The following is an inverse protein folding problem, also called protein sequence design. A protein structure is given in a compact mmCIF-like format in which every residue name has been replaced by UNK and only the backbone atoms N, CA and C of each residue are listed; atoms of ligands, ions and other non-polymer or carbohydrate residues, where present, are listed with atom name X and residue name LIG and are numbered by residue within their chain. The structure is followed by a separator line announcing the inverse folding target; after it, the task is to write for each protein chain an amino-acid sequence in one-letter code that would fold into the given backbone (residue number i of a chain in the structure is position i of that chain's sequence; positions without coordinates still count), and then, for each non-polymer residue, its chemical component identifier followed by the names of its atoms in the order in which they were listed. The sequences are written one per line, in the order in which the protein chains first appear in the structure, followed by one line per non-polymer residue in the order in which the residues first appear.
data_IF_569237193359
#
_entry.id   IF_569237193359
#
_cell.length_a   1.000
_cell.length_b   1.000
_cell.length_c   1.000
_cell.angle_alpha   90.00
_cell.angle_beta   90.00
_cell.angle_gamma   90.00
#
_symmetry.space_group_name_H-M   'P 1'
#
loop_
_entity.id
_entity.type
_entity.pdbx_description
1 polymer ?
#
# COMPACT_ATOMS: atom_id res chain seq x y z
N UNK A 1 -69.65 13.79 -32.20
CA UNK A 1 -68.91 14.41 -31.17
C UNK A 1 -67.99 13.21 -30.48
N UNK A 2 -67.19 12.36 -30.72
CA UNK A 2 -66.51 11.19 -29.72
C UNK A 2 -65.66 11.38 -30.47
N UNK A 3 -64.41 11.90 -30.23
CA UNK A 3 -63.00 11.54 -30.26
C UNK A 3 -62.51 11.38 -28.90
N UNK A 4 -61.29 10.23 -29.06
CA UNK A 4 -60.35 10.21 -28.14
C UNK A 4 -61.00 9.80 -26.43
N UNK A 5 -61.64 8.15 -26.53
CA UNK A 5 -60.81 7.27 -26.00
C UNK A 5 -60.00 5.94 -25.78
N UNK A 6 -59.47 5.53 -27.04
CA UNK A 6 -58.82 4.41 -27.66
C UNK A 6 -57.15 5.19 -27.55
N UNK A 7 -57.05 6.09 -27.58
CA UNK A 7 -55.15 6.45 -27.63
C UNK A 7 -54.93 7.23 -26.42
N UNK A 8 -55.60 7.43 -25.59
CA UNK A 8 -55.07 7.60 -24.08
C UNK A 8 -55.04 6.61 -23.20
N UNK A 9 -55.59 5.45 -23.49
CA UNK A 9 -55.27 4.13 -22.80
C UNK A 9 -54.03 3.38 -22.92
N UNK A 10 -53.49 3.34 -24.52
CA UNK A 10 -52.59 3.01 -25.12
C UNK A 10 -51.11 4.19 -24.47
N UNK A 11 -51.32 4.74 -24.34
CA UNK A 11 -50.15 6.25 -23.98
C UNK A 11 -49.71 5.45 -22.51
N UNK A 12 -50.58 5.59 -21.51
CA UNK A 12 -50.64 4.97 -19.92
C UNK A 12 -49.94 3.19 -20.01
N UNK A 13 -50.24 2.71 -20.76
CA UNK A 13 -49.89 1.21 -20.73
C UNK A 13 -48.55 1.29 -21.13
N UNK A 14 -48.12 1.86 -22.38
CA UNK A 14 -46.63 1.69 -22.69
C UNK A 14 -45.78 2.43 -21.92
N UNK A 15 -46.47 3.84 -21.22
CA UNK A 15 -45.54 4.60 -20.06
C UNK A 15 -45.15 3.32 -19.12
N UNK A 16 -46.18 3.05 -18.22
CA UNK A 16 -46.09 1.88 -17.42
C UNK A 16 -44.91 0.64 -17.42
N UNK A 17 -45.00 0.06 -18.23
CA UNK A 17 -44.09 -1.32 -19.13
C UNK A 17 -43.02 -0.74 -19.13
N UNK A 18 -42.49 0.42 -20.00
CA UNK A 18 -41.30 1.14 -20.27
C UNK A 18 -40.54 1.22 -18.45
N UNK A 19 -41.62 2.41 -17.51
CA UNK A 19 -41.00 2.01 -16.20
C UNK A 19 -40.31 1.42 -15.46
N UNK A 20 -40.94 -0.04 -15.46
CA UNK A 20 -40.65 -0.79 -15.09
C UNK A 20 -39.60 -1.55 -15.47
N UNK A 21 -39.79 -1.79 -16.90
CA UNK A 21 -38.32 -1.50 -17.81
C UNK A 21 -36.93 -1.38 -16.90
N UNK A 22 -37.28 -0.06 -17.17
CA UNK A 22 -36.07 1.06 -16.84
C UNK A 22 -35.48 0.92 -15.42
N UNK A 23 -36.75 0.34 -14.38
CA UNK A 23 -36.32 0.65 -13.11
C UNK A 23 -35.61 -0.90 -12.76
N UNK A 24 -36.19 -2.24 -13.78
CA UNK A 24 -34.87 -3.71 -13.64
C UNK A 24 -33.91 -3.70 -14.33
N UNK A 25 -33.67 -2.59 -14.83
CA UNK A 25 -32.29 -2.38 -15.50
C UNK A 25 -31.63 -1.13 -14.77
N UNK A 26 -32.06 -0.39 -13.60
CA UNK A 26 -31.34 0.52 -12.96
C UNK A 26 -30.64 0.05 -11.57
N UNK A 27 -31.62 -1.22 -11.06
CA UNK A 27 -31.25 -1.50 -9.64
C UNK A 27 -31.75 -0.46 -8.94
N UNK A 28 -32.57 0.15 -8.61
CA UNK A 28 -33.46 0.95 -7.81
C UNK A 28 -34.59 0.18 -7.06
N UNK A 29 -34.65 0.58 -5.60
CA UNK A 29 -35.30 0.05 -4.56
C UNK A 29 -36.21 0.59 -4.35
N UNK A 30 -37.18 -0.48 -3.93
CA UNK A 30 -38.97 -0.30 -3.95
C UNK A 30 -39.61 0.21 -3.17
N UNK A 31 -38.62 0.64 -2.19
CA UNK A 31 -39.71 1.61 -0.39
C UNK A 31 -39.65 2.69 -0.41
N UNK A 32 -40.61 3.15 -1.31
CA UNK A 32 -40.35 4.69 -1.23
C UNK A 32 -41.55 5.56 -2.34
N UNK A 33 -42.87 5.17 -2.18
CA UNK A 33 -43.63 5.92 -3.53
C UNK A 33 -44.80 5.18 -2.92
N UNK A 34 -45.35 5.28 -0.96
CA UNK A 34 -46.93 4.62 -0.81
C UNK A 34 -47.03 5.86 -0.20
N UNK A 35 -47.25 6.88 -0.65
CA UNK A 35 -47.70 8.26 0.33
C UNK A 35 -48.02 9.47 -0.60
N UNK A 36 -49.36 9.41 -1.38
CA UNK A 36 -50.09 10.60 -1.53
C UNK A 36 -51.80 10.27 -2.49
N UNK A 37 -52.70 10.29 -2.29
CA UNK A 37 -53.74 10.72 -3.04
C UNK A 37 -54.87 9.75 -2.11
N UNK A 38 -56.01 10.43 -2.01
CA UNK A 38 -57.08 10.13 -1.26
C UNK A 38 -58.71 9.12 -1.71
N UNK A 39 -59.06 8.16 -0.91
CA UNK A 39 -60.35 7.54 -1.41
C UNK A 39 -61.48 8.26 -1.68
N UNK A 40 -62.18 7.35 -2.71
CA UNK A 40 -63.89 7.51 -2.61
C UNK A 40 -64.15 8.32 -4.06
N UNK A 41 -64.90 7.75 -5.15
CA UNK A 41 -66.38 7.32 -5.16
C UNK A 41 -66.67 5.83 -6.53
N UNK A 42 -67.75 5.32 -6.14
CA UNK A 42 -67.76 4.42 -7.50
C UNK A 42 -68.89 4.43 -8.23
N UNK A 43 -67.69 4.15 -9.11
CA UNK A 43 -68.14 4.08 -10.13
C UNK A 43 -68.08 2.82 -11.28
N UNK A 44 -68.35 1.25 -11.73
CA UNK A 44 -68.33 -0.13 -12.09
C UNK A 44 -67.22 0.03 -13.14
N UNK A 45 -66.27 -0.31 -12.79
CA UNK A 45 -65.29 -0.76 -13.98
C UNK A 45 -65.27 -2.10 -13.55
N UNK A 46 -65.60 -3.21 -14.96
CA UNK A 46 -65.03 -3.74 -15.31
C UNK A 46 -63.94 -4.41 -15.16
N UNK A 47 -63.10 -4.96 -13.72
CA UNK A 47 -62.12 -5.54 -13.20
C UNK A 47 -61.17 -6.14 -14.57
N UNK A 48 -60.35 -5.72 -15.20
CA UNK A 48 -59.49 -6.14 -16.20
C UNK A 48 -58.58 -6.83 -15.46
N UNK A 49 -58.82 -7.76 -14.76
CA UNK A 49 -58.45 -9.23 -14.25
C UNK A 49 -58.46 -10.26 -15.17
N UNK A 50 -59.00 -10.45 -16.50
CA UNK A 50 -59.60 -11.30 -17.05
C UNK A 50 -57.94 -12.08 -17.81
N UNK A 51 -56.59 -11.84 -17.38
CA UNK A 51 -55.26 -12.35 -18.03
C UNK A 51 -54.54 -12.87 -17.04
N UNK A 52 -54.91 -13.22 -15.97
CA UNK A 52 -53.70 -13.79 -14.76
C UNK A 52 -54.37 -15.06 -14.15
N UNK A 53 -54.42 -16.04 -15.28
CA UNK A 53 -54.98 -17.45 -14.50
C UNK A 53 -53.15 -17.87 -13.61
N UNK A 54 -53.60 -17.96 -12.14
CA UNK A 54 -52.70 -17.86 -10.67
C UNK A 54 -52.18 -19.17 -11.17
N UNK A 55 -52.81 -20.72 -11.64
CA UNK A 55 -52.02 -21.71 -12.09
C UNK A 55 -51.27 -22.13 -12.89
N UNK A 56 -50.81 -21.03 -14.19
CA UNK A 56 -49.51 -21.13 -14.45
C UNK A 56 -48.22 -21.60 -13.94
N UNK A 57 -47.11 -22.32 -14.35
CA UNK A 57 -45.99 -22.26 -14.42
C UNK A 57 -45.35 -21.26 -15.13
N UNK A 58 -44.21 -20.62 -15.02
CA UNK A 58 -43.15 -20.03 -15.05
C UNK A 58 -43.25 -20.32 -16.41
N UNK A 59 -42.70 -21.82 -16.85
CA UNK A 59 -42.58 -22.09 -17.85
C UNK A 59 -43.72 -22.16 -19.43
N UNK A 60 -44.66 -22.54 -18.68
CA UNK A 60 -45.77 -22.58 -18.99
C UNK A 60 -46.62 -20.98 -19.87
N UNK A 61 -46.25 -20.41 -19.08
CA UNK A 61 -46.50 -18.61 -19.55
C UNK A 61 -45.33 -18.61 -20.86
N UNK A 62 -44.22 -19.16 -20.80
CA UNK A 62 -43.24 -18.52 -21.85
C UNK A 62 -43.77 -19.23 -23.24
N UNK A 63 -44.08 -20.31 -23.26
CA UNK A 63 -44.84 -21.37 -24.07
C UNK A 63 -46.26 -20.79 -24.77
N UNK A 64 -46.91 -20.30 -23.68
CA UNK A 64 -48.26 -19.70 -24.51
C UNK A 64 -48.00 -18.56 -24.82
N UNK A 65 -46.89 -17.60 -24.39
CA UNK A 65 -46.76 -16.26 -25.35
C UNK A 65 -45.85 -16.91 -26.65
N UNK A 66 -45.39 -17.46 -26.46
CA UNK A 66 -44.47 -18.24 -28.18
C UNK A 66 -45.37 -18.50 -29.06
N UNK A 67 -46.07 -19.37 -28.78
CA UNK A 67 -47.11 -19.87 -29.28
C UNK A 67 -48.07 -19.15 -29.81
N UNK A 68 -48.29 -17.83 -29.26
CA UNK A 68 -49.11 -16.93 -29.38
C UNK A 68 -48.28 -15.97 -30.97
N UNK A 69 -46.76 -15.89 -30.54
CA UNK A 69 -46.45 -15.16 -31.39
C UNK A 69 -45.66 -15.91 -32.70
N UNK A 70 -45.68 -16.89 -32.39
CA UNK A 70 -45.47 -18.50 -33.93
C UNK A 70 -46.02 -19.48 -33.75
N UNK A 71 -46.95 -19.70 -34.77
CA UNK A 71 -47.59 -21.41 -34.58
C UNK A 71 -46.57 -22.28 -34.77
N UNK A 72 -45.37 -21.95 -35.16
CA UNK A 72 -44.48 -23.29 -35.45
C UNK A 72 -43.19 -23.18 -34.55
N UNK A 73 -43.38 -22.21 -33.18
CA UNK A 73 -41.89 -22.59 -32.13
C UNK A 73 -42.89 -23.80 -30.83
N UNK A 74 -41.66 -24.60 -31.31
CA UNK A 74 -41.94 -25.92 -30.91
C UNK A 74 -41.56 -25.63 -28.76
N UNK A 75 -42.74 -25.92 -27.87
CA UNK A 75 -42.83 -25.14 -26.66
C UNK A 75 -41.23 -26.08 -25.73
N UNK A 76 -41.30 -25.16 -24.89
CA UNK A 76 -39.71 -25.70 -24.10
C UNK A 76 -40.34 -27.42 -23.18
N UNK A 77 -39.57 -28.30 -23.65
CA UNK A 77 -40.06 -29.44 -22.84
C UNK A 77 -39.99 -29.32 -21.07
N UNK A 78 -38.57 -28.89 -20.83
CA UNK A 78 -37.87 -29.23 -19.51
C UNK A 78 -37.68 -27.47 -18.72
N UNK A 79 -37.69 -27.51 -17.54
CA UNK A 79 -36.90 -25.93 -17.26
C UNK A 79 -35.63 -26.89 -16.63
N UNK A 80 -34.17 -26.23 -16.95
CA UNK A 80 -33.07 -26.11 -16.39
C UNK A 80 -33.22 -26.51 -14.65
N UNK A 81 -33.27 -27.50 -14.38
CA UNK A 81 -32.99 -27.82 -12.96
C UNK A 81 -31.17 -27.96 -11.91
N UNK A 82 -30.67 -28.29 -13.07
CA UNK A 82 -29.09 -28.24 -12.71
C UNK A 82 -28.24 -26.99 -12.95
N UNK A 83 -26.75 -26.62 -12.39
CA UNK A 83 -26.13 -25.67 -12.72
C UNK A 83 -25.38 -25.82 -14.25
N UNK A 84 -25.25 -24.40 -14.87
CA UNK A 84 -25.15 -24.77 -16.22
C UNK A 84 -23.49 -25.73 -16.23
N UNK A 85 -23.02 -25.69 -15.70
CA UNK A 85 -21.41 -25.86 -15.33
C UNK A 85 -21.52 -27.88 -15.53
N UNK A 86 -22.32 -28.49 -15.30
CA UNK A 86 -22.54 -29.80 -14.57
C UNK A 86 -23.03 -30.79 -16.01
N UNK A 87 -24.34 -30.23 -16.84
CA UNK A 87 -24.81 -30.39 -18.14
C UNK A 87 -23.91 -30.80 -18.99
N UNK A 88 -24.45 -32.06 -19.71
CA UNK A 88 -23.89 -32.47 -20.57
C UNK A 88 -23.75 -31.68 -22.21
N UNK A 89 -22.96 -31.80 -23.18
CA UNK A 89 -22.89 -31.37 -24.43
C UNK A 89 -23.63 -30.90 -25.34
N UNK A 90 -25.03 -32.03 -25.33
CA UNK A 90 -25.88 -32.38 -25.89
C UNK A 90 -27.25 -31.08 -25.85
N UNK A 91 -27.48 -31.52 -24.15
CA UNK A 91 -28.45 -30.77 -23.01
C UNK A 91 -28.26 -29.43 -23.64
N UNK A 92 -26.98 -28.73 -23.43
CA UNK A 92 -26.45 -27.04 -23.03
C UNK A 92 -27.02 -27.37 -24.76
N UNK A 93 -26.19 -27.77 -25.61
CA UNK A 93 -26.61 -27.21 -27.49
C UNK A 93 -28.31 -26.85 -27.71
N UNK A 94 -29.39 -27.94 -27.14
CA UNK A 94 -30.67 -28.27 -26.91
C UNK A 94 -31.17 -26.51 -26.55
N UNK A 95 -30.73 -26.54 -25.53
CA UNK A 95 -31.12 -24.72 -24.28
C UNK A 95 -30.49 -23.79 -25.26
N UNK A 96 -28.82 -24.06 -25.93
CA UNK A 96 -29.02 -22.96 -26.35
C UNK A 96 -29.69 -22.48 -27.94
N UNK A 97 -29.66 -23.66 -28.73
CA UNK A 97 -30.89 -23.57 -29.71
C UNK A 97 -31.67 -22.99 -29.27
N UNK A 98 -33.10 -23.19 -28.30
CA UNK A 98 -34.02 -22.74 -28.14
C UNK A 98 -34.10 -21.79 -27.66
N UNK A 99 -33.13 -21.25 -26.76
CA UNK A 99 -33.45 -19.69 -26.44
C UNK A 99 -32.57 -18.48 -27.36
N UNK A 100 -32.21 -19.39 -28.14
CA UNK A 100 -31.84 -18.19 -29.62
C UNK A 100 -32.46 -18.28 -30.74
N UNK A 101 -33.92 -19.32 -30.63
CA UNK A 101 -35.21 -19.13 -31.08
C UNK A 101 -36.21 -18.33 -30.66
N UNK A 102 -36.27 -18.40 -29.29
CA UNK A 102 -37.11 -17.54 -28.83
C UNK A 102 -36.32 -16.01 -28.71
N UNK A 103 -35.29 -15.91 -28.60
CA UNK A 103 -34.55 -14.47 -29.06
C UNK A 103 -34.80 -13.88 -30.24
N UNK A 104 -34.51 -14.69 -31.67
CA UNK A 104 -34.67 -14.39 -32.46
C UNK A 104 -36.37 -13.94 -33.25
N UNK A 105 -37.13 -14.87 -32.41
CA UNK A 105 -38.86 -14.49 -32.66
C UNK A 105 -38.86 -13.05 -32.19
N UNK A 106 -38.53 -13.10 -31.12
CA UNK A 106 -38.67 -11.89 -30.23
C UNK A 106 -38.13 -11.10 -31.12
N UNK A 107 -37.35 -10.69 -31.21
CA UNK A 107 -36.18 -9.45 -32.33
C UNK A 107 -36.96 -9.27 -33.66
N UNK A 108 -37.34 -10.01 -34.20
CA UNK A 108 -38.05 -9.86 -35.65
C UNK A 108 -39.31 -9.09 -35.16
N UNK A 109 -39.81 -9.35 -34.18
CA UNK A 109 -41.26 -8.47 -33.52
C UNK A 109 -41.11 -7.01 -33.34
N UNK A 110 -39.55 -6.90 -32.88
CA UNK A 110 -38.84 -5.86 -32.53
C UNK A 110 -38.49 -5.31 -33.88
N UNK A 111 -37.65 -5.55 -34.47
CA UNK A 111 -37.17 -4.96 -35.61
C UNK A 111 -36.80 -6.40 -36.76
N UNK A 112 -37.79 -6.25 -36.84
CA UNK A 112 -37.81 -6.91 -38.73
C UNK A 112 -37.14 -7.08 -39.50
N UNK A 113 -36.03 -7.93 -40.09
CA UNK A 113 -34.81 -7.51 -40.95
C UNK A 113 -33.90 -7.22 -40.81
N UNK A 114 -33.80 -6.73 -39.65
CA UNK A 114 -32.53 -6.74 -38.48
C UNK A 114 -32.19 -6.98 -37.25
N UNK A 115 -32.50 -8.38 -37.16
CA UNK A 115 -32.30 -8.76 -36.00
C UNK A 115 -31.22 -9.27 -35.47
N UNK A 116 -30.20 -9.68 -36.39
CA UNK A 116 -28.82 -10.04 -36.41
C UNK A 116 -27.95 -8.64 -35.52
N UNK A 117 -28.57 -7.27 -36.24
CA UNK A 117 -27.52 -6.01 -36.28
C UNK A 117 -28.31 -5.76 -34.63
N UNK A 118 -29.38 -6.06 -34.40
CA UNK A 118 -29.93 -5.53 -32.78
C UNK A 118 -29.39 -6.37 -31.97
N UNK A 119 -29.14 -7.67 -32.28
CA UNK A 119 -28.57 -8.57 -31.15
C UNK A 119 -26.63 -8.60 -30.97
N UNK A 120 -26.43 -8.09 -32.35
CA UNK A 120 -24.81 -7.99 -32.33
C UNK A 120 -24.47 -6.47 -31.43
N UNK A 121 -25.48 -5.24 -31.47
CA UNK A 121 -25.59 -4.77 -30.86
C UNK A 121 -25.59 -4.72 -29.47
N UNK A 122 -26.82 -5.55 -28.64
CA UNK A 122 -26.44 -5.80 -27.42
C UNK A 122 -25.51 -7.08 -26.94
N UNK A 123 -24.69 -7.81 -27.93
CA UNK A 123 -23.41 -8.40 -27.25
C UNK A 123 -21.85 -7.75 -27.43
N UNK A 124 -22.02 -6.64 -27.66
CA UNK A 124 -20.79 -5.48 -28.19
C UNK A 124 -20.54 -4.78 -26.88
N UNK A 125 -21.56 -5.30 -25.58
CA UNK A 125 -20.80 -4.57 -24.17
C UNK A 125 -19.60 -5.34 -23.47
N UNK A 126 -19.26 -6.50 -24.27
CA UNK A 126 -18.03 -7.19 -24.24
C UNK A 126 -16.77 -6.78 -24.61
N UNK A 127 -16.62 -5.92 -25.23
CA UNK A 127 -15.32 -5.92 -26.11
C UNK A 127 -14.61 -5.02 -25.39
N UNK A 128 -14.55 -4.51 -23.52
CA UNK A 128 -13.50 -4.39 -22.76
C UNK A 128 -12.07 -5.41 -23.01
N UNK A 129 -12.58 -6.51 -23.31
CA UNK A 129 -11.58 -7.99 -22.78
C UNK A 129 -10.43 -7.72 -24.08
N UNK A 130 -11.30 -7.02 -25.43
CA UNK A 130 -10.17 -7.10 -26.69
C UNK A 130 -9.34 -5.71 -26.84
N UNK A 131 -10.11 -5.05 -25.87
CA UNK A 131 -9.23 -3.64 -26.27
C UNK A 131 -7.86 -3.39 -25.34
N UNK A 132 -8.23 -4.02 -23.93
CA UNK A 132 -7.40 -4.48 -23.08
C UNK A 132 -6.44 -5.35 -23.08
N UNK A 133 -6.67 -6.75 -24.19
CA UNK A 133 -5.43 -7.49 -24.81
C UNK A 133 -4.46 -6.59 -25.82
N UNK A 134 -5.20 -6.17 -26.87
CA UNK A 134 -4.36 -5.30 -27.47
C UNK A 134 -3.55 -4.21 -26.70
N UNK A 135 -3.67 -3.52 -25.85
CA UNK A 135 -3.23 -2.60 -24.68
C UNK A 135 -2.01 -3.23 -24.54
N UNK A 136 -2.00 -4.79 -24.08
CA UNK A 136 -0.89 -5.35 -22.99
C UNK A 136 0.17 -5.97 -24.63
N UNK A 137 -0.44 -6.28 -25.69
CA UNK A 137 0.63 -6.77 -26.52
C UNK A 137 0.78 -5.44 -27.39
N UNK A 138 0.47 -4.43 -26.92
CA UNK A 138 1.21 -3.04 -27.35
C UNK A 138 2.49 -2.81 -26.52
N UNK A 139 2.21 -3.16 -25.02
CA UNK A 139 3.07 -3.12 -23.98
C UNK A 139 4.55 -4.05 -24.32
N UNK A 140 4.20 -4.88 -24.59
CA UNK A 140 5.09 -6.31 -24.71
C UNK A 140 5.54 -5.70 -25.95
N UNK A 141 5.42 -5.29 -27.36
CA UNK A 141 6.06 -4.91 -28.14
C UNK A 141 6.65 -3.45 -27.71
N UNK A 142 6.42 -2.53 -27.42
CA UNK A 142 7.16 -1.73 -26.78
C UNK A 142 8.46 -1.50 -25.89
N UNK A 143 8.27 -2.65 -24.87
CA UNK A 143 9.61 -3.31 -24.17
C UNK A 143 10.41 -4.06 -24.44
N UNK A 144 11.94 -3.10 -24.26
CA UNK A 144 12.60 -4.02 -24.66
C UNK A 144 13.94 -4.67 -23.96
N UNK A 145 13.56 -4.95 -22.84
CA UNK A 145 13.69 -5.97 -21.96
C UNK A 145 13.41 -6.86 -21.87
N UNK A 146 13.45 -8.57 -21.97
CA UNK A 146 12.65 -9.60 -22.24
C UNK A 146 12.36 -10.05 -20.80
N UNK A 147 12.71 -9.65 -19.63
CA UNK A 147 11.74 -9.63 -18.64
C UNK A 147 11.14 -9.33 -18.22
N UNK A 148 10.64 -8.05 -18.43
CA UNK A 148 9.53 -7.22 -18.47
C UNK A 148 8.64 -7.83 -19.44
N UNK A 149 8.91 -7.93 -20.86
CA UNK A 149 8.21 -8.44 -21.92
C UNK A 149 7.32 -9.92 -21.39
N UNK A 150 8.28 -11.05 -20.46
CA UNK A 150 7.99 -11.80 -19.61
C UNK A 150 6.70 -11.17 -18.78
N UNK A 151 6.77 -10.67 -17.70
CA UNK A 151 6.12 -10.16 -16.83
C UNK A 151 4.87 -9.93 -17.49
N UNK A 152 4.83 -8.74 -18.43
CA UNK A 152 3.31 -8.48 -19.33
C UNK A 152 3.25 -9.72 -19.66
N UNK A 153 3.72 -10.54 -20.66
CA UNK A 153 3.15 -11.43 -21.02
C UNK A 153 2.31 -12.96 -20.21
N UNK A 154 3.05 -12.91 -19.12
CA UNK A 154 2.61 -13.49 -18.22
C UNK A 154 0.64 -13.25 -17.66
N UNK A 155 0.15 -11.71 -17.96
CA UNK A 155 -1.29 -11.39 -17.75
C UNK A 155 -1.83 -12.13 -18.65
N UNK A 156 -1.61 -12.25 -19.58
CA UNK A 156 -2.53 -12.92 -20.34
C UNK A 156 -2.58 -14.65 -21.11
N UNK A 157 -1.56 -15.38 -20.48
CA UNK A 157 -0.97 -16.37 -21.57
C UNK A 157 -1.71 -17.60 -20.84
N UNK A 158 -2.55 -17.35 -19.74
CA UNK A 158 -3.44 -18.39 -19.16
C UNK A 158 -5.15 -18.54 -19.91
N UNK A 159 -5.10 -17.26 -20.22
CA UNK A 159 -6.69 -16.93 -20.81
C UNK A 159 -6.74 -17.22 -22.34
N UNK A 160 -5.58 -17.86 -23.02
CA UNK A 160 -5.30 -18.26 -24.34
C UNK A 160 -4.06 -19.53 -24.55
N UNK A 161 -4.69 -20.30 -25.58
CA UNK A 161 -3.70 -21.50 -26.23
C UNK A 161 -2.58 -20.57 -26.95
N UNK A 162 -1.56 -21.73 -27.15
CA UNK A 162 -0.12 -21.65 -28.06
C UNK A 162 -0.35 -21.03 -29.19
N UNK A 163 -1.58 -21.39 -29.82
CA UNK A 163 -1.75 -20.79 -31.31
C UNK A 163 -2.08 -19.93 -31.36
N UNK A 164 -2.99 -19.57 -30.28
CA UNK A 164 -4.09 -17.96 -30.28
C UNK A 164 -3.03 -17.20 -29.60
N UNK A 165 -1.87 -17.25 -29.07
CA UNK A 165 -0.65 -16.19 -28.78
C UNK A 165 0.19 -15.80 -29.88
N UNK A 166 0.22 -16.88 -30.65
CA UNK A 166 1.27 -16.88 -32.07
C UNK A 166 0.84 -15.94 -32.97
N UNK A 167 -1.00 -16.12 -33.02
CA UNK A 167 -1.58 -15.67 -34.26
C UNK A 167 -1.43 -13.86 -33.76
N UNK A 168 -1.97 -13.77 -32.38
CA UNK A 168 -2.38 -12.32 -31.68
C UNK A 168 -0.49 -11.63 -31.62
N UNK A 169 0.67 -12.14 -31.21
CA UNK A 169 1.53 -11.41 -31.47
C UNK A 169 2.74 -12.24 -32.55
N UNK A 170 3.18 -11.56 -33.23
CA UNK A 170 3.60 -12.79 -34.50
C UNK A 170 5.25 -12.33 -34.22
N UNK A 171 5.97 -13.35 -33.79
CA UNK A 171 7.21 -13.57 -33.69
C UNK A 171 7.25 -13.98 -32.18
N UNK A 172 6.48 -13.99 -31.51
CA UNK A 172 6.80 -15.20 -29.69
C UNK A 172 7.16 -16.40 -30.25
N UNK A 173 7.54 -16.93 -29.69
CA UNK A 173 8.31 -18.52 -29.56
C UNK A 173 7.84 -19.27 -28.77
N UNK A 174 7.29 -20.39 -28.67
CA UNK A 174 6.83 -21.39 -28.01
C UNK A 174 7.18 -21.17 -26.47
N UNK A 175 8.69 -21.54 -26.30
CA UNK A 175 9.21 -20.98 -25.20
C UNK A 175 9.22 -19.26 -24.60
N UNK A 176 9.05 -18.45 -24.94
CA UNK A 176 8.56 -17.29 -24.42
C UNK A 176 6.92 -17.74 -23.38
N UNK A 177 6.10 -18.32 -24.32
CA UNK A 177 4.92 -18.23 -23.71
C UNK A 177 4.93 -19.35 -22.48
N UNK A 178 5.71 -20.32 -22.94
CA UNK A 178 6.41 -21.45 -21.52
C UNK A 178 7.14 -20.71 -20.06
N UNK A 179 7.96 -19.51 -20.57
CA UNK A 179 8.76 -18.74 -19.55
C UNK A 179 7.44 -18.33 -18.80
N UNK A 180 6.58 -17.20 -19.28
CA UNK A 180 5.87 -16.36 -19.56
C UNK A 180 4.36 -17.58 -17.90
N UNK A 181 4.06 -18.35 -18.78
CA UNK A 181 3.57 -19.41 -17.54
C UNK A 181 3.87 -19.85 -16.38
N UNK A 182 5.31 -20.07 -16.89
CA UNK A 182 6.22 -20.25 -15.23
C UNK A 182 6.16 -19.28 -14.53
N UNK A 183 6.48 -17.77 -15.09
CA UNK A 183 6.57 -16.69 -13.97
C UNK A 183 4.94 -16.74 -13.35
N UNK A 184 4.37 -17.09 -14.44
CA UNK A 184 2.25 -16.57 -13.25
C UNK A 184 2.51 -17.65 -12.61
N UNK A 185 2.80 -18.83 -12.69
CA UNK A 185 2.78 -20.23 -11.97
C UNK A 185 3.55 -20.01 -10.49
N UNK A 186 5.02 -19.67 -10.84
CA UNK A 186 5.78 -19.48 -9.22
C UNK A 186 5.73 -18.03 -8.38
N UNK A 187 5.42 -16.67 -9.51
CA UNK A 187 5.27 -15.29 -8.92
C UNK A 187 4.21 -14.46 -8.54
N UNK A 188 3.21 -15.12 -9.74
CA UNK A 188 2.09 -14.46 -9.97
C UNK A 188 2.13 -13.63 -11.28
N UNK A 189 0.45 -13.19 -11.67
CA UNK A 189 0.60 -12.43 -13.23
C UNK A 189 0.98 -11.37 -13.03
N UNK A 190 2.22 -10.30 -13.89
CA UNK A 190 2.68 -9.38 -13.70
C UNK A 190 3.54 -8.95 -12.50
N UNK A 191 3.89 -10.08 -11.58
CA UNK A 191 4.46 -8.99 -10.49
C UNK A 191 6.16 -9.19 -11.01
N UNK A 192 6.74 -8.25 -10.24
CA UNK A 192 8.20 -8.50 -10.32
C UNK A 192 8.72 -8.97 -9.47
N UNK A 193 9.74 -10.08 -9.81
CA UNK A 193 10.76 -10.83 -9.68
C UNK A 193 11.83 -9.70 -8.83
N UNK A 194 11.49 -10.01 -7.18
CA UNK A 194 12.80 -9.46 -6.79
C UNK A 194 12.60 -7.50 -6.70
N UNK A 195 11.21 -7.27 -6.39
CA UNK A 195 11.37 -5.63 -6.51
C UNK A 195 12.20 -4.69 -5.48
N UNK A 196 12.74 -3.77 -6.45
CA UNK A 196 13.59 -2.89 -5.46
C UNK A 196 13.37 -2.48 -4.21
N UNK A 197 14.52 -2.58 -3.50
CA UNK A 197 14.02 -2.27 -1.78
C UNK A 197 13.88 -0.80 -2.46
N UNK A 198 12.50 -0.27 -2.09
CA UNK A 198 12.13 1.22 -2.10
C UNK A 198 12.70 1.91 -0.84
N UNK A 199 14.09 2.49 -0.58
CA UNK A 199 14.22 3.07 0.49
C UNK A 199 13.45 3.89 1.10
N UNK A 200 12.32 4.69 1.05
CA UNK A 200 11.69 5.89 2.33
C UNK A 200 12.05 6.55 3.24
N UNK A 201 13.27 7.59 2.84
CA UNK A 201 14.20 8.41 3.67
C UNK A 201 12.75 9.39 4.24
N UNK A 202 11.92 9.10 5.64
CA UNK A 202 11.39 9.79 6.27
C UNK A 202 12.74 10.70 7.22
N UNK A 203 13.38 11.18 6.81
CA UNK A 203 14.38 12.19 7.17
C UNK A 203 14.29 13.87 6.83
N UNK A 204 13.49 14.91 7.38
CA UNK A 204 12.93 16.03 7.12
C UNK A 204 14.37 16.74 7.74
N UNK A 205 15.06 17.64 6.20
CA UNK A 205 15.99 18.48 6.57
C UNK A 205 16.02 19.42 7.40
N UNK A 206 15.08 20.24 8.31
CA UNK A 206 15.15 20.97 9.24
C UNK A 206 15.36 20.28 10.21
N UNK A 207 14.67 19.09 10.94
CA UNK A 207 14.58 18.10 12.08
C UNK A 207 16.17 17.52 12.08
N UNK A 208 16.57 17.56 10.82
CA UNK A 208 18.32 16.99 10.78
C UNK A 208 19.52 18.07 11.41
N UNK A 209 19.36 19.41 10.29
CA UNK A 209 19.90 20.58 10.87
C UNK A 209 19.53 20.72 12.80
N UNK A 210 18.54 21.23 12.68
CA UNK A 210 18.21 21.28 14.06
C UNK A 210 19.02 19.93 15.18
N UNK A 211 18.88 18.63 15.04
CA UNK A 211 19.62 17.72 15.70
C UNK A 211 21.26 18.15 15.20
N UNK A 212 21.57 18.39 14.31
CA UNK A 212 23.65 18.50 14.10
C UNK A 212 23.70 19.75 14.91
N UNK A 213 23.22 20.41 14.38
CA UNK A 213 23.07 22.26 15.49
C UNK A 213 23.59 21.79 17.25
N UNK A 214 22.64 21.03 17.37
CA UNK A 214 22.71 20.55 18.82
C UNK A 214 23.58 19.95 19.01
N UNK A 215 24.32 18.69 18.32
CA UNK A 215 25.12 18.21 18.48
C UNK A 215 26.69 19.20 17.83
N UNK A 216 26.21 20.11 17.43
CA UNK A 216 27.91 21.05 17.29
C UNK A 216 27.89 21.98 18.65
N UNK A 217 26.75 22.44 19.19
CA UNK A 217 27.16 23.38 20.17
C UNK A 217 27.25 22.85 21.36
N UNK A 218 28.43 23.31 21.42
CA UNK A 218 29.07 22.85 23.09
C UNK A 218 28.69 23.60 24.50
N UNK A 219 26.91 24.10 24.04
CA UNK A 219 26.26 24.72 25.42
C UNK A 219 25.59 23.77 25.74
N UNK A 220 24.89 23.07 24.95
CA UNK A 220 24.01 21.97 25.11
C UNK A 220 24.48 20.57 25.34
N UNK A 221 25.45 20.40 24.42
CA UNK A 221 26.20 18.80 24.18
C UNK A 221 27.29 18.19 25.52
N UNK A 222 27.10 18.78 26.76
CA UNK A 222 28.23 18.57 28.06
C UNK A 222 28.39 17.07 28.03
N UNK A 223 29.02 16.32 27.50
CA UNK A 223 29.37 14.69 27.47
C UNK A 223 30.27 14.58 29.20
N UNK A 224 30.07 14.27 30.02
CA UNK A 224 30.63 14.38 31.17
C UNK A 224 31.46 12.63 30.77
N UNK A 225 32.82 13.03 30.49
CA UNK A 225 33.84 11.62 30.54
C UNK A 225 33.71 10.94 31.45
N UNK A 226 32.83 9.42 32.12
CA UNK A 226 33.39 9.06 33.23
C UNK A 226 33.95 7.91 33.00
N UNK A 227 34.94 8.03 33.85
CA UNK A 227 35.32 6.58 34.31
C UNK A 227 36.70 6.41 33.44
N UNK A 228 37.33 6.03 34.60
CA UNK A 228 39.42 5.05 33.74
C UNK A 228 39.27 4.18 34.50
N UNK A 229 39.51 3.16 33.62
CA UNK A 229 40.03 1.73 33.87
C UNK A 229 41.65 1.85 33.59
N UNK A 230 41.97 1.10 34.81
CA UNK A 230 43.72 1.13 35.16
C UNK A 230 43.64 -0.29 34.39
N UNK A 231 44.44 -0.44 33.42
CA UNK A 231 44.99 -1.98 33.19
C UNK A 231 46.20 -1.67 33.68
N UNK A 232 46.71 -3.35 34.56
CA UNK A 232 48.14 -3.29 34.76
C UNK A 232 48.58 -4.38 33.48
N UNK A 233 49.84 -3.95 33.09
CA UNK A 233 50.31 -4.44 31.84
C UNK A 233 51.00 -5.68 32.79
N UNK A 234 51.57 -6.83 32.60
CA UNK A 234 52.59 -7.86 32.61
C UNK A 234 53.96 -7.27 32.78
N UNK A 235 54.42 -6.12 32.77
CA UNK A 235 55.27 -5.16 33.18
C UNK A 235 55.09 -4.90 34.25
N UNK A 236 53.84 -4.88 35.03
CA UNK A 236 53.61 -3.96 36.45
C UNK A 236 53.45 -2.38 35.93
N UNK A 237 53.27 -1.97 34.65
CA UNK A 237 53.22 -0.51 34.69
C UNK A 237 51.82 -0.20 34.42
N UNK A 238 51.30 0.59 34.60
CA UNK A 238 49.66 0.97 35.03
C UNK A 238 49.30 1.79 33.61
N UNK A 239 48.22 1.68 32.98
CA UNK A 239 47.81 2.27 31.55
C UNK A 239 46.75 2.60 31.88
N UNK A 240 46.16 4.39 32.17
CA UNK A 240 44.90 4.10 32.29
C UNK A 240 44.42 4.27 30.94
N UNK A 241 43.12 3.97 31.12
CA UNK A 241 42.25 3.77 29.88
C UNK A 241 40.74 4.52 30.04
N UNK A 242 40.70 4.92 28.95
CA UNK A 242 39.24 5.93 29.49
C UNK A 242 37.65 5.21 29.13
N UNK A 243 37.50 4.23 29.93
CA UNK A 243 36.14 3.43 29.80
C UNK A 243 35.08 4.15 29.41
N UNK A 244 34.83 5.02 28.61
CA UNK A 244 33.87 5.76 27.66
C UNK A 244 33.45 4.52 26.42
N UNK A 245 32.12 3.53 27.05
CA UNK A 245 31.70 2.88 25.84
C UNK A 245 30.77 4.15 25.00
N UNK A 246 31.36 3.83 23.52
CA UNK A 246 30.40 5.00 22.90
C UNK A 246 29.20 4.71 22.29
N UNK A 247 28.57 3.42 22.95
CA UNK A 247 26.85 3.39 23.23
C UNK A 247 26.32 4.58 24.23
N UNK A 248 27.30 4.21 25.35
CA UNK A 248 26.60 5.31 26.60
C UNK A 248 26.27 6.37 26.45
N UNK A 249 27.74 7.52 25.54
CA UNK A 249 27.39 8.80 25.05
C UNK A 249 26.46 8.83 23.63
N UNK A 250 26.28 8.09 22.86
CA UNK A 250 25.15 8.51 22.07
C UNK A 250 23.91 8.71 22.52
N UNK A 251 23.70 7.32 23.36
CA UNK A 251 22.60 7.46 24.46
C UNK A 251 22.00 8.02 25.74
N UNK A 252 23.50 8.92 25.61
CA UNK A 252 23.55 10.50 26.76
C UNK A 252 22.91 11.45 25.82
N UNK A 253 23.52 11.67 24.45
CA UNK A 253 22.82 12.70 23.51
C UNK A 253 21.93 12.94 23.36
N UNK A 254 21.43 11.60 22.75
CA UNK A 254 19.78 11.68 22.57
C UNK A 254 19.24 11.90 23.97
N UNK A 255 19.46 11.56 25.28
CA UNK A 255 18.67 12.06 26.14
C UNK A 255 18.39 12.85 26.10
N UNK A 256 19.43 14.24 26.35
CA UNK A 256 19.43 15.13 26.70
C UNK A 256 18.96 16.18 25.47
N UNK A 257 18.99 16.01 23.89
CA UNK A 257 18.13 16.22 23.11
C UNK A 257 16.69 16.38 22.98
N UNK A 258 16.52 15.54 23.96
CA UNK A 258 14.92 14.98 24.00
C UNK A 258 14.16 15.74 25.12
N UNK A 259 15.42 16.14 25.94
CA UNK A 259 14.79 16.91 27.09
C UNK A 259 14.76 18.25 26.31
N UNK A 260 15.88 18.96 25.43
CA UNK A 260 16.09 20.12 24.45
C UNK A 260 14.80 20.21 24.32
N UNK A 261 14.35 19.11 23.08
CA UNK A 261 13.04 19.55 22.47
C UNK A 261 11.97 19.33 22.99
N UNK A 262 11.63 18.87 24.02
CA UNK A 262 10.27 18.83 25.14
C UNK A 262 10.36 20.81 25.41
N UNK A 263 11.55 21.53 25.79
CA UNK A 263 12.04 22.55 26.82
C UNK A 263 11.28 23.39 25.24
N UNK A 264 11.50 23.41 24.01
CA UNK A 264 11.86 24.22 22.71
C UNK A 264 10.39 23.67 22.30
N UNK A 265 9.63 23.14 22.67
CA UNK A 265 8.63 22.10 22.32
C UNK A 265 8.94 21.95 20.59
N UNK A 266 9.87 21.61 20.48
CA UNK A 266 10.21 20.79 18.62
C UNK A 266 9.97 19.26 18.90
N UNK A 267 9.08 19.04 17.80
CA UNK A 267 8.89 17.53 17.04
C UNK A 267 10.47 17.08 16.76
N UNK A 268 10.91 16.50 17.76
CA UNK A 268 12.22 15.95 17.69
C UNK A 268 12.10 14.16 16.82
N UNK A 269 13.47 13.83 16.21
CA UNK A 269 13.03 12.15 15.32
C UNK A 269 12.86 10.90 16.64
N UNK A 270 12.78 10.15 16.10
CA UNK A 270 12.76 8.94 16.77
C UNK A 270 13.59 8.27 16.95
N UNK A 271 14.18 7.97 18.37
CA UNK A 271 15.67 7.48 19.53
C UNK A 271 16.62 6.46 18.20
N UNK A 272 15.84 5.63 17.31
CA UNK A 272 16.49 5.04 16.37
C UNK A 272 17.05 5.78 15.14
N UNK A 273 15.85 6.55 14.73
CA UNK A 273 17.00 7.61 13.46
C UNK A 273 18.55 8.25 14.11
N UNK A 274 17.81 8.35 14.91
CA UNK A 274 19.01 9.94 15.81
C UNK A 274 19.97 8.92 16.43
N UNK A 275 19.89 7.93 16.80
CA UNK A 275 21.31 6.35 16.57
C UNK A 275 21.78 6.41 15.51
N UNK A 276 21.44 6.47 14.51
CA UNK A 276 21.65 5.88 12.99
C UNK A 276 22.46 7.53 12.76
N UNK A 277 21.83 8.86 12.99
CA UNK A 277 22.61 9.54 12.73
C UNK A 277 24.00 9.81 13.60
N UNK A 278 23.83 9.80 15.09
CA UNK A 278 25.04 9.64 15.56
C UNK A 278 26.13 8.47 15.23
N UNK A 279 26.32 7.48 14.44
CA UNK A 279 26.78 6.32 13.96
C UNK A 279 27.55 6.93 12.68
N UNK A 280 26.99 7.72 11.98
CA UNK A 280 26.96 8.03 10.73
C UNK A 280 28.08 9.15 11.13
N UNK A 281 27.62 10.23 12.07
CA UNK A 281 28.45 11.29 12.69
C UNK A 281 30.19 10.88 13.40
N UNK A 282 30.17 9.67 13.38
CA UNK A 282 31.10 8.84 14.48
C UNK A 282 32.84 10.06 14.54
N UNK A 283 32.78 10.79 13.44
CA UNK A 283 34.39 11.79 13.35
C UNK A 283 34.14 12.92 14.21
N UNK A 284 33.14 12.70 14.79
CA UNK A 284 32.97 14.78 15.15
C UNK A 284 33.83 14.12 17.09
N UNK A 285 35.27 14.69 16.25
CA UNK A 285 36.06 15.25 17.89
C UNK A 285 35.95 16.35 18.40
N UNK A 286 34.58 16.12 19.23
CA UNK A 286 34.28 17.19 20.45
C UNK A 286 35.64 17.39 21.53
N UNK A 287 36.19 18.16 21.44
CA UNK A 287 37.21 18.22 22.80
C UNK A 287 36.06 18.91 24.10
N UNK A 288 35.71 17.60 24.90
CA UNK A 288 34.73 18.37 25.79
C UNK A 288 35.55 19.65 26.43
N UNK A 289 34.29 20.68 26.55
CA UNK A 289 34.96 22.07 27.06
C UNK A 289 33.64 21.88 27.87
N UNK A 290 34.11 21.27 28.91
CA UNK A 290 33.75 21.49 30.33
C UNK A 290 35.26 22.32 31.45
N UNK A 291 34.78 23.64 31.05
CA UNK A 291 35.99 24.49 31.54
C UNK A 291 36.19 24.60 33.23
N UNK A 292 35.97 23.94 33.90
CA UNK A 292 35.78 23.69 34.87
C UNK A 292 36.66 22.06 35.54
N UNK A 293 35.66 21.37 34.70
CA UNK A 293 36.84 19.55 35.08
C UNK A 293 38.37 19.76 34.31
N UNK A 294 38.33 20.48 33.59
CA UNK A 294 39.74 20.42 32.91
C UNK A 294 40.59 21.50 33.27
N UNK A 295 40.26 22.37 33.95
CA UNK A 295 41.02 23.32 35.02
C UNK A 295 41.68 22.82 36.19
N UNK A 296 40.67 22.14 36.39
CA UNK A 296 40.95 21.42 37.82
C UNK A 296 41.75 20.22 37.72
N UNK A 297 41.62 19.45 36.56
CA UNK A 297 42.34 18.46 36.21
C UNK A 297 44.14 18.43 35.52
N UNK A 298 44.16 19.76 34.99
CA UNK A 298 44.97 20.65 34.73
C UNK A 298 45.91 21.37 35.67
N UNK A 299 45.17 21.79 36.91
CA UNK A 299 46.40 22.04 38.16
C UNK A 299 46.34 21.28 38.74
N UNK A 300 45.97 19.98 39.15
CA UNK A 300 46.45 18.68 39.71
C UNK A 300 47.88 18.19 38.81
N UNK A 301 47.17 18.38 37.31
CA UNK A 301 48.73 17.61 36.70
C UNK A 301 49.36 18.67 36.45
N UNK A 302 49.58 19.88 36.76
CA UNK A 302 50.76 20.83 37.33
C UNK A 302 51.63 20.80 38.84
N UNK A 303 50.50 20.74 39.84
CA UNK A 303 51.67 20.36 41.23
C UNK A 303 51.98 19.25 41.06
N UNK A 304 51.26 17.97 40.14
CA UNK A 304 52.21 17.04 40.18
C UNK A 304 54.10 17.21 39.22
N UNK A 305 53.61 17.82 38.36
CA UNK A 305 54.77 18.18 37.94
C UNK A 305 55.67 19.32 38.68
N UNK A 306 55.61 20.03 39.41
CA UNK A 306 56.30 21.29 40.52
C UNK A 306 56.18 19.86 41.74
N UNK A 307 55.43 18.89 42.14
CA UNK A 307 56.22 18.03 43.05
C UNK A 307 57.15 16.96 42.47
N UNK A 308 57.70 16.48 41.30
CA UNK A 308 58.79 16.24 40.46
C UNK A 308 59.58 17.03 40.79
N UNK A 309 59.74 18.32 40.32
CA UNK A 309 60.81 19.42 40.67
C UNK A 309 61.32 19.69 41.76
N UNK A 310 60.30 19.79 42.72
CA UNK A 310 60.66 19.75 44.19
C UNK A 310 61.43 18.92 44.63
N UNK A 311 60.94 17.95 43.86
CA UNK A 311 61.71 16.27 44.73
C UNK A 311 63.53 16.23 43.33
N UNK A 312 63.58 17.02 42.73
CA UNK A 312 64.62 17.16 41.65
C UNK A 312 65.54 18.31 42.30
N UNK A 313 64.77 19.13 42.82
CA UNK A 313 65.66 20.17 43.57
C UNK A 313 66.69 19.71 44.82
N UNK A 314 66.03 18.97 45.70
CA UNK A 314 66.18 18.40 46.84
C UNK A 314 67.34 17.38 46.34
N UNK A 315 67.12 16.48 45.25
CA UNK A 315 68.56 15.88 44.97
C UNK A 315 69.70 17.03 44.35
N UNK A 316 69.85 18.11 44.11
CA UNK A 316 70.62 19.25 43.51
C UNK A 316 71.16 20.04 45.24
N UNK A 317 70.63 19.38 46.28
CA UNK A 317 71.51 20.00 47.53
C UNK A 317 70.52 21.06 48.03
N UNK A 318 68.88 21.35 47.48
CA UNK A 318 67.89 22.36 47.89
C UNK A 318 67.87 21.95 49.76
N UNK A 319 67.96 22.67 50.49
CA UNK A 319 67.70 22.37 52.52
C UNK A 319 66.43 21.55 52.84
N UNK A 320 66.13 20.57 53.05
CA UNK A 320 64.92 19.88 53.43
C UNK A 320 63.96 20.28 54.32
N UNK A 321 64.49 21.37 54.83
CA UNK A 321 63.24 22.55 55.74
C UNK A 321 62.18 22.85 54.56
N UNK A 322 63.55 23.54 53.68
CA UNK A 322 62.61 24.24 52.16
C UNK A 322 61.94 23.23 51.11
N UNK A 323 62.14 22.28 51.32
CA UNK A 323 61.79 21.34 50.55
C UNK A 323 60.39 20.32 51.05
N UNK A 324 59.86 20.48 52.83
CA UNK A 324 58.99 20.03 53.49
C UNK A 324 57.73 21.10 53.65
N UNK A 325 58.34 22.37 53.50
CA UNK A 325 57.36 23.43 53.13
C UNK A 325 57.12 23.41 51.64
N UNK A 326 57.86 23.50 50.87
CA UNK A 326 57.08 22.98 49.41
C UNK A 326 56.42 21.87 49.22
N UNK A 327 56.39 21.12 49.53
CA UNK A 327 55.58 20.19 49.36
C UNK A 327 54.27 19.81 50.44
N UNK A 328 54.31 20.31 51.67
CA UNK A 328 52.85 21.08 52.12
C UNK A 328 51.86 21.83 51.75
N UNK A 329 52.58 23.04 50.73
CA UNK A 329 52.46 24.15 50.26
C UNK A 329 51.31 23.67 49.27
N UNK A 330 52.17 22.68 48.39
CA UNK A 330 51.68 21.95 47.51
C UNK A 330 50.55 20.36 47.68
N UNK A 331 50.51 20.20 48.61
CA UNK A 331 49.09 18.99 49.41
C UNK A 331 48.30 20.10 49.65
N UNK A 332 48.26 21.12 50.20
CA UNK A 332 47.26 22.00 50.48
C UNK A 332 46.38 22.46 49.32
N UNK A 333 47.08 23.16 48.08
CA UNK A 333 46.81 23.39 46.83
C UNK A 333 46.33 22.44 46.07
N UNK A 334 46.87 20.94 46.38
CA UNK A 334 46.49 19.48 45.83
C UNK A 334 44.75 19.31 46.56
N UNK A 335 44.64 20.11 47.78
CA UNK A 335 43.75 19.52 48.60
C UNK A 335 42.40 20.68 48.02
N UNK A 336 42.50 21.86 48.04
CA UNK A 336 41.68 22.71 47.74
C UNK A 336 40.93 22.53 45.92
N UNK A 337 42.23 21.96 44.95
CA UNK A 337 41.51 21.86 43.78
C UNK A 337 40.87 20.07 43.56
N UNK A 338 40.51 19.34 44.55
CA UNK A 338 39.68 18.17 45.01
C UNK A 338 38.39 18.50 45.82
N UNK A 339 38.33 19.67 45.73
CA UNK A 339 37.05 20.10 46.97
C UNK A 339 35.78 21.22 45.89
N UNK A 340 36.74 21.93 44.73
CA UNK A 340 35.67 22.32 43.45
C UNK A 340 35.61 21.09 42.68
#
# INVERSE_FOLDING_TARGET
MYINSLTLTNTYTFTKYVLTLLTILTGGNLNQLSSQFPQQSEYTQASSQDWMDPQLTSKERLNSAMKILSKDYEPLKHQLCLSWSSISKSSKSYYQKKAQEAIFLILNIIASGQETVLLNSIQTKKTEIDSTNKCIIEAYNKDANSWTQTQILSLIVNNFTKSELQNMIPGVTVSRVDAARKHAMVTGPGNILNPPKIYRMKLTRPKIAHFIDYIINPLYSSIVGFGQTVLKLSTNEKLTIPKVVRNLIHATIIKSYQTYCLETEFSSFSKASLYIILKVCSAFNQKALRELDNTSAAGIGATDNLNKVVTKLEAYGLRHENVNKLKEMLQLVNQFLKFE
#
